data_IF_703235840762
#
_entry.id   IF_703235840762
#
_cell.length_a   1.000
_cell.length_b   1.000
_cell.length_c   1.000
_cell.angle_alpha   90.00
_cell.angle_beta   90.00
_cell.angle_gamma   90.00
#
_symmetry.space_group_name_H-M   'P 1'
#
loop_
_entity.id
_entity.type
_entity.pdbx_description
1 polymer ?
#
# COMPACT_ATOMS: atom_id res chain seq x y z
N UNK A 1 -23.38 -8.53 11.22
CA UNK A 1 -24.14 -8.19 10.25
C UNK A 1 -23.48 -8.28 8.87
N UNK A 2 -23.69 -9.51 8.05
CA UNK A 2 -22.69 -10.12 7.03
C UNK A 2 -22.23 -8.96 5.91
N UNK A 3 -20.85 -9.90 5.33
CA UNK A 3 -20.32 -9.13 4.63
C UNK A 3 -20.50 -9.24 3.37
N UNK A 4 -21.90 -10.00 2.98
CA UNK A 4 -22.71 -9.87 2.26
C UNK A 4 -22.88 -7.79 1.93
N UNK A 5 -23.58 -7.44 3.14
CA UNK A 5 -24.39 -6.04 3.17
C UNK A 5 -23.59 -4.86 2.76
N UNK A 6 -21.97 -5.22 2.82
CA UNK A 6 -21.91 -4.03 2.97
C UNK A 6 -21.04 -4.18 1.31
N UNK A 7 -20.89 -5.54 0.86
CA UNK A 7 -20.59 -5.56 -0.64
C UNK A 7 -21.59 -5.35 -1.29
N UNK A 8 -22.52 -5.20 -0.74
CA UNK A 8 -24.34 -4.44 -1.82
C UNK A 8 -24.51 -2.94 -1.37
N UNK A 9 -23.47 -2.75 -0.42
CA UNK A 9 -23.09 -0.97 -1.14
C UNK A 9 -22.24 -0.14 -2.17
N UNK A 10 -21.09 -1.52 -1.91
CA UNK A 10 -20.51 -0.65 -3.18
C UNK A 10 -21.35 -0.87 -4.21
N UNK A 11 -22.13 -2.07 -4.71
CA UNK A 11 -22.89 -2.19 -5.66
C UNK A 11 -24.30 -0.90 -6.33
N UNK A 12 -24.36 -0.21 -4.69
CA UNK A 12 -25.31 0.91 -5.27
C UNK A 12 -25.03 2.12 -6.05
N UNK A 13 -23.42 2.25 -6.41
CA UNK A 13 -23.24 3.47 -6.85
C UNK A 13 -22.92 3.03 -8.45
N UNK A 14 -23.16 1.68 -8.97
CA UNK A 14 -23.50 1.64 -10.48
C UNK A 14 -24.96 1.44 -10.36
N UNK A 15 -25.42 1.35 -11.47
CA UNK A 15 -26.87 1.54 -12.44
C UNK A 15 -27.43 -0.07 -11.85
N UNK A 16 -28.65 -0.15 -11.93
CA UNK A 16 -29.03 -1.45 -11.19
C UNK A 16 -29.11 -3.04 -11.94
N UNK A 17 -28.53 -2.12 -13.33
CA UNK A 17 -28.55 -3.78 -14.22
C UNK A 17 -27.05 -3.89 -13.91
N UNK A 18 -26.52 -3.02 -13.94
CA UNK A 18 -24.39 -3.44 -13.56
C UNK A 18 -24.85 -4.06 -12.16
N UNK A 19 -25.55 -3.90 -11.27
CA UNK A 19 -25.39 -4.52 -9.99
C UNK A 19 -25.46 -5.94 -10.31
N UNK A 20 -26.88 -6.45 -11.05
CA UNK A 20 -27.07 -8.04 -11.06
C UNK A 20 -25.75 -8.49 -11.61
N UNK A 21 -25.68 -8.16 -12.71
CA UNK A 21 -24.44 -8.33 -13.24
C UNK A 21 -23.14 -8.95 -12.71
N UNK A 22 -23.33 -7.78 -11.79
CA UNK A 22 -21.70 -7.91 -10.76
C UNK A 22 -21.62 -9.00 -9.58
N UNK A 23 -23.16 -9.41 -9.32
CA UNK A 23 -23.36 -10.02 -8.37
C UNK A 23 -23.29 -11.71 -8.75
N UNK A 24 -24.50 -12.10 -9.95
CA UNK A 24 -23.45 -12.95 -10.90
C UNK A 24 -22.23 -12.88 -10.87
N UNK A 25 -21.27 -12.63 -11.77
CA UNK A 25 -20.19 -12.29 -11.71
C UNK A 25 -19.65 -12.87 -10.49
N UNK A 26 -19.60 -12.41 -9.38
CA UNK A 26 -18.98 -12.77 -7.70
C UNK A 26 -19.39 -14.19 -7.41
N UNK A 27 -20.37 -15.00 -8.00
CA UNK A 27 -21.11 -15.99 -7.61
C UNK A 27 -19.94 -16.90 -8.12
N UNK A 28 -19.53 -16.76 -9.03
CA UNK A 28 -18.66 -17.68 -9.54
C UNK A 28 -17.04 -18.18 -9.47
N UNK A 29 -16.58 -16.63 -8.66
CA UNK A 29 -15.60 -17.22 -8.32
C UNK A 29 -15.36 -18.20 -6.74
N UNK A 30 -14.84 -19.11 -7.25
CA UNK A 30 -14.04 -20.25 -6.05
C UNK A 30 -12.49 -19.85 -5.41
N UNK A 31 -12.55 -18.88 -4.46
CA UNK A 31 -11.31 -18.96 -3.71
C UNK A 31 -10.82 -20.11 -3.22
N UNK A 32 -11.29 -21.46 -2.82
CA UNK A 32 -11.24 -22.53 -2.25
C UNK A 32 -10.45 -22.88 -3.41
N UNK A 33 -9.61 -22.88 -4.62
CA UNK A 33 -9.32 -23.28 -5.71
C UNK A 33 -7.76 -23.44 -5.59
N UNK A 34 -7.21 -24.56 -5.42
CA UNK A 34 -5.94 -24.94 -5.09
C UNK A 34 -4.93 -24.73 -6.90
N UNK A 35 -4.33 -23.98 -6.79
CA UNK A 35 -3.60 -23.33 -7.89
C UNK A 35 -2.11 -23.46 -7.91
N UNK A 36 -1.70 -24.10 -8.89
CA UNK A 36 -0.36 -24.53 -8.60
C UNK A 36 0.41 -23.35 -9.41
N UNK A 37 1.43 -22.84 -8.91
CA UNK A 37 1.98 -22.30 -9.34
C UNK A 37 3.43 -22.15 -9.16
N UNK A 38 3.94 -23.59 -9.07
CA UNK A 38 5.61 -23.48 -8.93
C UNK A 38 5.90 -23.79 -10.59
N UNK A 39 6.94 -23.67 -10.80
CA UNK A 39 7.61 -23.79 -12.43
C UNK A 39 6.73 -22.51 -13.25
N UNK A 40 6.62 -21.57 -13.03
CA UNK A 40 5.85 -20.58 -13.76
C UNK A 40 6.05 -19.01 -13.37
N UNK A 41 7.65 -19.19 -12.79
CA UNK A 41 8.56 -18.16 -12.22
C UNK A 41 7.94 -17.68 -10.83
N UNK A 42 7.21 -17.47 -10.40
CA UNK A 42 6.56 -17.35 -9.92
C UNK A 42 7.52 -17.03 -7.90
N UNK A 43 8.35 -15.51 -7.65
CA UNK A 43 8.89 -15.76 -6.76
C UNK A 43 8.55 -16.25 -5.11
N UNK A 44 7.03 -16.13 -5.60
CA UNK A 44 6.82 -16.69 -3.69
C UNK A 44 7.02 -18.26 -3.63
N UNK A 45 6.89 -19.05 -4.88
CA UNK A 45 7.12 -20.40 -4.45
C UNK A 45 8.53 -21.11 -5.15
N UNK A 46 9.27 -20.58 -6.64
CA UNK A 46 10.23 -21.08 -6.88
C UNK A 46 11.50 -20.42 -6.87
N UNK A 47 11.25 -19.65 -5.32
CA UNK A 47 12.47 -19.15 -4.75
C UNK A 47 12.45 -19.62 -3.39
N UNK A 48 11.99 -20.56 -3.07
CA UNK A 48 11.89 -20.51 -1.91
C UNK A 48 13.26 -21.75 -1.28
N UNK A 49 13.95 -22.56 -2.41
CA UNK A 49 14.77 -23.48 -2.17
C UNK A 49 15.87 -22.46 -2.05
N UNK A 50 15.94 -21.24 -3.32
CA UNK A 50 17.26 -20.43 -3.01
C UNK A 50 17.43 -19.17 -2.12
N UNK A 51 16.41 -19.22 -1.46
CA UNK A 51 16.25 -18.16 -0.93
C UNK A 51 16.23 -18.77 1.12
N UNK A 52 15.32 -19.85 1.19
CA UNK A 52 15.14 -20.49 2.36
C UNK A 52 16.03 -21.94 2.75
N UNK A 53 16.88 -22.57 1.36
CA UNK A 53 16.60 -23.66 1.43
C UNK A 53 15.91 -25.00 1.41
N UNK A 54 14.63 -24.79 1.44
CA UNK A 54 13.40 -25.89 1.21
C UNK A 54 12.46 -25.34 -0.03
N UNK A 55 12.64 -26.42 -0.95
CA UNK A 55 11.08 -25.75 -1.47
C UNK A 55 10.03 -26.26 -1.12
N UNK A 56 9.74 -27.05 0.04
CA UNK A 56 8.43 -27.51 0.64
C UNK A 56 8.28 -27.01 1.74
N UNK A 57 8.34 -25.43 1.68
CA UNK A 57 7.46 -24.81 2.89
C UNK A 57 6.42 -24.10 2.40
N UNK A 58 5.75 -23.88 3.11
CA UNK A 58 4.20 -22.98 3.05
C UNK A 58 4.51 -21.19 2.60
N UNK A 59 5.07 -20.99 1.62
CA UNK A 59 5.11 -19.67 1.55
C UNK A 59 4.31 -18.64 2.29
N UNK A 60 4.53 -17.77 3.18
CA UNK A 60 3.71 -16.78 4.05
C UNK A 60 4.49 -15.68 4.24
N UNK A 61 4.96 -14.97 2.95
CA UNK A 61 6.09 -13.50 2.40
C UNK A 61 5.79 -13.69 1.25
N UNK A 62 5.71 -12.28 0.39
CA UNK A 62 5.31 -11.95 -0.86
C UNK A 62 3.66 -11.56 -0.81
N UNK A 63 2.87 -10.55 -1.32
CA UNK A 63 1.83 -10.05 -1.00
C UNK A 63 0.66 -10.95 -1.74
N UNK A 64 1.41 -10.85 -3.01
CA UNK A 64 0.72 -11.86 -4.22
C UNK A 64 -0.18 -12.39 -3.89
N UNK A 65 -1.55 -12.38 -4.14
CA UNK A 65 -2.56 -13.51 -3.89
C UNK A 65 -2.64 -14.93 -4.86
N UNK A 66 -2.53 -15.96 -4.06
CA UNK A 66 -3.32 -17.50 -4.58
C UNK A 66 -4.48 -17.33 -5.58
N UNK A 67 -5.10 -16.75 -5.74
CA UNK A 67 -6.13 -16.57 -6.37
C UNK A 67 -6.39 -15.80 -8.05
N UNK A 68 -7.03 -17.02 -8.44
CA UNK A 68 -7.38 -16.28 -10.03
C UNK A 68 -8.10 -15.29 -10.22
N UNK A 69 -7.14 -14.52 -11.41
CA UNK A 69 -7.65 -13.26 -11.33
C UNK A 69 -8.95 -13.07 -12.01
N UNK A 70 -9.90 -11.78 -11.50
CA UNK A 70 -11.33 -12.34 -12.02
C UNK A 70 -11.31 -11.97 -13.62
N UNK A 71 -12.00 -12.98 -14.17
CA UNK A 71 -12.64 -12.64 -15.57
C UNK A 71 -12.44 -11.34 -16.80
N UNK A 72 -12.86 -10.45 -15.94
CA UNK A 72 -13.24 -9.33 -16.49
C UNK A 72 -11.92 -8.03 -16.46
N UNK A 73 -10.72 -8.60 -15.43
CA UNK A 73 -9.82 -8.08 -15.65
C UNK A 73 -8.96 -8.83 -16.45
N UNK A 74 -8.97 -9.96 -17.09
CA UNK A 74 -8.18 -10.87 -17.89
C UNK A 74 -8.45 -10.09 -19.29
N UNK A 75 -9.95 -10.13 -19.31
CA UNK A 75 -10.98 -9.86 -20.49
C UNK A 75 -10.53 -8.17 -21.12
N UNK A 76 -10.32 -7.34 -20.15
CA UNK A 76 -10.06 -6.03 -20.10
C UNK A 76 -8.55 -6.11 -21.22
N UNK A 77 -7.60 -6.67 -20.57
CA UNK A 77 -6.22 -7.10 -21.17
C UNK A 77 -6.40 -7.42 -22.38
N UNK A 78 -7.17 -9.19 -22.81
CA UNK A 78 -7.38 -9.17 -23.84
C UNK A 78 -7.70 -8.39 -25.41
N UNK A 79 -8.71 -7.64 -24.32
CA UNK A 79 -9.13 -6.41 -25.58
C UNK A 79 -7.88 -5.59 -26.39
N UNK A 80 -7.17 -5.24 -24.72
CA UNK A 80 -6.09 -4.21 -25.16
C UNK A 80 -4.93 -4.75 -26.15
N UNK A 81 -5.27 -6.50 -25.83
CA UNK A 81 -4.32 -7.01 -27.02
C UNK A 81 -4.92 -7.19 -28.39
N UNK A 82 -6.09 -6.94 -28.71
CA UNK A 82 -6.47 -6.99 -30.34
C UNK A 82 -6.07 -5.74 -30.88
N UNK A 83 -5.27 -4.87 -30.55
CA UNK A 83 -4.57 -3.83 -30.66
C UNK A 83 -2.93 -3.83 -31.05
N UNK A 84 -2.64 -4.64 -31.80
CA UNK A 84 -1.26 -5.11 -31.82
C UNK A 84 0.04 -4.27 -31.84
N UNK A 85 -0.19 -2.75 -31.59
CA UNK A 85 0.50 -1.37 -31.76
C UNK A 85 0.81 -1.27 -30.23
N UNK A 86 2.04 -1.39 -29.99
CA UNK A 86 2.78 -1.32 -28.39
C UNK A 86 3.37 -0.26 -28.20
N UNK A 87 2.81 1.17 -28.64
CA UNK A 87 3.47 2.38 -29.18
C UNK A 87 3.10 3.58 -27.91
N UNK A 88 3.80 4.44 -28.02
CA UNK A 88 3.54 5.10 -26.82
C UNK A 88 1.88 5.88 -26.32
N UNK A 89 1.76 5.52 -25.08
CA UNK A 89 0.20 5.53 -24.67
C UNK A 89 -0.14 6.64 -24.00
N UNK A 90 -0.70 7.65 -23.80
CA UNK A 90 -1.14 8.47 -22.85
C UNK A 90 -2.13 8.21 -21.74
N UNK A 91 -1.95 8.73 -20.34
CA UNK A 91 -2.95 8.64 -19.27
C UNK A 91 -4.15 9.28 -19.91
N UNK A 92 -5.45 8.27 -19.93
CA UNK A 92 -6.93 8.81 -20.29
C UNK A 92 -7.18 9.12 -19.32
N UNK A 93 -8.20 9.80 -19.34
CA UNK A 93 -9.03 10.84 -18.33
C UNK A 93 -9.88 9.59 -17.44
N UNK A 94 -10.04 8.63 -18.31
CA UNK A 94 -10.96 7.59 -17.58
C UNK A 94 -10.08 6.64 -16.44
N UNK A 95 -8.63 6.74 -16.33
CA UNK A 95 -7.88 6.27 -15.71
C UNK A 95 -7.64 7.47 -14.35
N UNK A 96 -7.69 8.44 -14.89
CA UNK A 96 -7.67 8.88 -13.71
C UNK A 96 -8.99 9.21 -12.49
N UNK A 97 -9.64 9.48 -13.41
CA UNK A 97 -11.40 9.23 -12.74
C UNK A 97 -11.61 8.47 -12.11
N UNK A 98 -11.12 6.87 -12.28
CA UNK A 98 -11.53 5.80 -11.66
C UNK A 98 -10.69 5.75 -10.19
N UNK A 99 -9.57 6.23 -10.18
CA UNK A 99 -8.75 6.59 -9.24
C UNK A 99 -9.26 7.63 -8.65
N UNK A 100 -9.61 8.72 -8.85
CA UNK A 100 -10.26 10.08 -8.00
C UNK A 100 -11.45 9.33 -6.94
N UNK A 101 -12.73 8.66 -8.13
CA UNK A 101 -14.06 7.78 -7.19
C UNK A 101 -13.23 6.60 -6.66
N UNK A 102 -12.38 5.54 -6.46
CA UNK A 102 -12.06 5.05 -6.16
C UNK A 102 -11.60 5.28 -4.64
N UNK A 103 -10.46 6.21 -4.25
CA UNK A 103 -10.38 6.80 -3.67
C UNK A 103 -11.36 7.72 -2.47
N UNK A 104 -12.23 8.21 -3.41
CA UNK A 104 -13.72 9.04 -2.72
C UNK A 104 -14.53 8.23 -2.33
N UNK A 105 -14.82 7.13 -2.78
CA UNK A 105 -15.70 6.06 -2.10
C UNK A 105 -15.21 5.55 -1.62
N UNK A 106 -13.70 4.73 -1.29
CA UNK A 106 -13.14 4.15 -0.11
C UNK A 106 -12.82 4.55 1.32
N UNK A 107 -12.32 5.62 0.92
CA UNK A 107 -11.93 6.83 1.87
C UNK A 107 -12.90 7.90 2.09
N UNK A 108 -13.63 8.52 1.63
CA UNK A 108 -14.34 9.61 1.92
C UNK A 108 -13.33 10.91 1.30
N UNK A 109 -12.55 10.44 0.36
CA UNK A 109 -10.78 11.71 0.49
C UNK A 109 -11.12 11.93 -1.44
N UNK A 110 -11.78 13.39 -1.09
CA UNK A 110 -11.68 14.18 -2.44
C UNK A 110 -10.28 14.37 -2.93
N UNK A 111 -9.44 13.97 -3.87
CA UNK A 111 -8.36 13.94 -4.17
C UNK A 111 -8.79 15.17 -5.68
N UNK A 112 -7.63 15.83 -6.45
CA UNK A 112 -7.62 16.36 -7.36
C UNK A 112 -6.76 15.68 -8.52
N UNK A 113 -7.08 15.76 -9.77
CA UNK A 113 -6.34 15.13 -11.05
C UNK A 113 -4.54 14.99 -10.88
N UNK A 114 -4.22 16.96 -10.42
CA UNK A 114 -3.52 17.04 -10.46
C UNK A 114 -2.38 17.36 -8.83
N UNK A 115 -3.01 16.31 -7.93
CA UNK A 115 -2.60 15.43 -6.95
C UNK A 115 -1.98 14.26 -7.66
N UNK A 116 -2.12 13.85 -8.51
CA UNK A 116 -1.72 12.26 -9.10
C UNK A 116 -0.67 12.27 -9.96
N UNK A 117 0.38 11.41 -9.41
CA UNK A 117 1.22 11.34 -10.01
C UNK A 117 1.73 9.93 -10.40
N UNK A 118 1.80 9.32 -11.53
CA UNK A 118 2.39 8.06 -11.84
C UNK A 118 3.80 7.67 -11.48
N UNK A 119 4.02 6.31 -10.50
CA UNK A 119 5.23 5.72 -10.42
C UNK A 119 5.32 4.26 -10.62
N UNK A 120 6.50 4.11 -11.43
CA UNK A 120 6.89 2.34 -11.38
C UNK A 120 7.20 1.67 -10.27
N UNK A 121 6.20 1.83 -9.20
CA UNK A 121 6.04 1.14 -8.00
C UNK A 121 6.78 2.22 -6.38
N UNK A 122 6.54 1.72 -5.73
CA UNK A 122 6.13 2.40 -4.20
C UNK A 122 8.08 2.65 -3.68
N UNK A 123 8.47 1.24 -4.04
CA UNK A 123 9.44 2.14 -3.32
C UNK A 123 10.79 2.73 -3.91
N UNK A 124 10.16 2.57 -5.59
CA UNK A 124 10.90 3.71 -6.30
C UNK A 124 10.18 4.90 -5.97
N UNK A 125 8.79 5.55 -5.64
CA UNK A 125 8.28 6.12 -5.24
C UNK A 125 9.10 6.68 -4.19
N UNK A 126 9.08 6.30 -3.04
CA UNK A 126 10.16 6.85 -1.82
C UNK A 126 11.73 7.43 -2.55
N UNK A 127 12.32 6.45 -2.97
CA UNK A 127 13.24 7.27 -3.76
C UNK A 127 12.94 8.44 -4.43
N UNK A 128 12.47 8.93 -5.36
CA UNK A 128 11.60 10.18 -6.03
C UNK A 128 11.89 11.02 -4.94
N UNK A 129 11.07 11.23 -4.25
CA UNK A 129 10.58 11.86 -3.07
C UNK A 129 11.67 11.99 -2.41
N UNK A 130 12.44 11.25 -1.73
CA UNK A 130 13.84 11.93 -1.41
C UNK A 130 14.62 12.38 -2.26
N UNK A 131 14.55 12.46 -3.19
CA UNK A 131 15.67 12.68 -4.01
C UNK A 131 15.46 14.67 -4.55
N UNK A 132 13.73 14.64 -4.16
CA UNK A 132 13.33 15.86 -4.84
C UNK A 132 13.51 16.65 -3.28
N UNK A 133 13.59 15.90 -2.04
CA UNK A 133 13.07 16.81 -0.73
C UNK A 133 14.10 16.47 0.15
N UNK A 134 15.02 16.16 -0.65
CA UNK A 134 16.60 15.98 0.80
C UNK A 134 17.67 15.93 -0.14
N UNK A 135 18.93 15.82 0.66
CA UNK A 135 20.07 15.96 0.24
C UNK A 135 21.07 14.85 0.99
N UNK A 136 22.48 14.17 0.61
CA UNK A 136 22.96 13.40 1.19
C UNK A 136 23.39 14.06 2.27
N UNK A 137 23.65 13.43 3.41
CA UNK A 137 22.96 13.61 4.58
C UNK A 137 21.93 14.42 5.71
N UNK A 138 21.04 14.38 4.83
CA UNK A 138 19.57 14.51 5.33
C UNK A 138 19.59 13.11 6.03
N UNK A 139 18.66 13.51 7.06
CA UNK A 139 18.04 12.83 8.12
C UNK A 139 16.53 11.52 7.73
N UNK A 140 16.07 10.44 7.38
CA UNK A 140 14.84 9.56 7.40
C UNK A 140 14.97 8.99 8.52
N UNK A 141 13.25 9.24 8.96
CA UNK A 141 12.85 8.67 10.22
C UNK A 141 12.42 7.90 9.88
N UNK A 142 12.73 5.71 10.45
CA UNK A 142 11.85 4.73 10.36
C UNK A 142 11.46 4.49 11.72
N UNK A 143 10.28 3.68 11.43
CA UNK A 143 9.96 2.73 12.60
C UNK A 143 9.66 1.28 12.90
N UNK A 144 11.14 1.04 12.69
CA UNK A 144 11.14 -0.96 13.02
C UNK A 144 10.22 -1.62 14.37
N UNK A 145 9.99 -2.52 13.83
CA UNK A 145 10.25 -3.24 12.60
C UNK A 145 9.27 -2.88 11.76
N UNK A 146 10.11 -2.46 10.58
CA UNK A 146 9.54 -2.29 9.08
C UNK A 146 9.96 -2.82 8.11
N UNK A 147 8.86 -2.48 7.01
CA UNK A 147 9.37 -3.00 5.65
C UNK A 147 10.82 -2.67 5.04
N UNK A 148 12.07 -3.58 4.81
CA UNK A 148 12.94 -3.67 4.68
C UNK A 148 13.02 -2.49 3.98
N UNK A 149 12.50 -2.12 3.00
CA UNK A 149 13.20 -1.06 1.83
C UNK A 149 13.33 0.23 2.36
N UNK A 150 12.76 0.82 3.48
CA UNK A 150 12.62 2.27 4.00
C UNK A 150 13.84 2.55 4.19
N UNK A 151 14.64 0.91 5.11
CA UNK A 151 16.10 1.44 5.57
C UNK A 151 17.30 1.73 4.38
N UNK A 152 17.04 0.78 3.15
CA UNK A 152 17.88 0.34 2.40
C UNK A 152 17.46 1.83 1.12
N UNK A 153 16.44 2.31 0.78
CA UNK A 153 16.93 3.27 -0.16
C UNK A 153 17.24 4.42 0.36
N UNK A 154 16.85 5.44 1.61
CA UNK A 154 17.22 5.89 1.77
C UNK A 154 19.13 6.00 2.17
N UNK A 155 19.73 4.79 2.63
CA UNK A 155 21.30 4.54 2.80
C UNK A 155 21.79 4.27 1.32
N UNK A 156 21.17 3.86 0.56
CA UNK A 156 22.09 3.72 -0.92
C UNK A 156 21.86 5.25 -1.64
N UNK A 157 21.09 6.29 -1.31
CA UNK A 157 20.93 7.61 -1.46
C UNK A 157 21.56 8.46 -0.67
N UNK A 158 22.75 7.33 0.16
CA UNK A 158 23.51 8.71 1.20
C UNK A 158 22.80 9.77 2.22
N UNK A 159 21.71 9.53 2.40
CA UNK A 159 20.96 9.68 3.72
C UNK A 159 21.07 8.85 5.07
N UNK A 160 20.96 9.71 6.38
CA UNK A 160 20.99 8.68 7.43
C UNK A 160 19.93 8.10 7.60
N UNK A 161 19.79 7.26 8.15
CA UNK A 161 18.39 6.59 9.16
C UNK A 161 18.54 6.81 10.56
N UNK A 162 17.51 7.20 10.51
CA UNK A 162 16.96 7.47 12.37
C UNK A 162 15.79 6.43 12.52
N UNK A 163 16.45 5.71 13.72
CA UNK A 163 15.16 4.96 14.12
C UNK A 163 14.49 5.40 15.13
N UNK A 164 13.15 5.41 14.92
CA UNK A 164 11.88 5.26 16.15
C UNK A 164 11.62 4.15 16.05
N UNK A 165 11.96 3.16 17.10
CA UNK A 165 11.12 1.55 16.97
C UNK A 165 10.01 1.81 17.70
N UNK A 166 8.97 0.49 16.74
CA UNK A 166 7.55 1.09 17.75
C UNK A 166 8.30 0.06 19.39
N UNK A 167 7.17 0.36 19.89
CA UNK A 167 6.90 -0.12 21.12
C UNK A 167 5.96 -1.17 21.18
N UNK A 168 6.09 -2.61 22.03
CA UNK A 168 4.77 -3.49 22.04
C UNK A 168 4.17 -3.31 23.60
N UNK A 169 2.87 -3.05 23.50
CA UNK A 169 1.86 -3.10 24.13
C UNK A 169 0.66 -3.79 24.31
N UNK A 170 0.48 -4.68 25.25
CA UNK A 170 -0.11 -5.87 25.55
C UNK A 170 -0.29 -6.34 23.79
N UNK A 171 0.86 -6.99 23.52
CA UNK A 171 1.10 -7.17 22.22
C UNK A 171 0.72 -6.97 20.91
N UNK A 172 0.40 -5.58 20.38
CA UNK A 172 0.15 -4.86 19.69
C UNK A 172 1.27 -3.78 19.44
N UNK A 173 1.81 -3.94 18.57
CA UNK A 173 2.68 -2.59 18.21
C UNK A 173 1.83 -1.09 18.18
N UNK A 174 3.03 -0.21 18.92
CA UNK A 174 2.12 0.97 19.20
C UNK A 174 3.63 1.76 18.67
N UNK A 175 3.04 3.48 18.59
CA UNK A 175 4.39 3.76 18.21
C UNK A 175 4.75 5.34 19.09
N UNK A 176 6.28 5.24 19.67
CA UNK A 176 7.12 5.85 20.45
C UNK A 176 7.17 6.91 20.40
N UNK A 177 6.01 7.83 20.54
CA UNK A 177 6.30 9.53 20.55
C UNK A 177 7.40 10.15 21.50
N UNK A 178 7.25 9.47 22.66
CA UNK A 178 8.64 10.48 23.71
C UNK A 178 10.02 10.31 22.69
N UNK A 179 10.36 8.57 22.40
CA UNK A 179 11.28 8.23 21.71
C UNK A 179 11.25 9.26 20.67
N UNK A 180 10.43 9.41 19.48
CA UNK A 180 10.38 9.81 18.38
C UNK A 180 11.11 11.81 18.60
N UNK A 181 10.24 12.22 19.64
CA UNK A 181 10.53 13.60 19.68
C UNK A 181 11.98 13.98 20.43
N UNK A 182 12.64 12.70 21.30
CA UNK A 182 14.15 12.49 21.17
C UNK A 182 15.29 12.39 20.17
N UNK A 183 14.51 11.73 19.22
CA UNK A 183 15.43 11.50 18.16
C UNK A 183 15.50 12.60 16.94
N UNK A 184 14.43 13.28 17.03
CA UNK A 184 14.13 14.45 16.47
C UNK A 184 15.41 15.42 16.37
N UNK A 185 16.10 16.01 15.62
CA UNK A 185 17.01 17.03 15.03
C UNK A 185 16.95 17.53 13.94
N UNK A 186 17.62 19.29 13.95
CA UNK A 186 17.68 20.40 12.79
C UNK A 186 17.95 19.24 11.12
N UNK A 187 18.46 18.59 11.27
CA UNK A 187 18.62 17.39 10.16
C UNK A 187 17.65 16.20 9.52
N UNK A 188 17.06 15.75 10.26
CA UNK A 188 15.13 14.67 9.80
C UNK A 188 14.97 15.87 9.49
N UNK A 189 14.46 15.16 8.05
CA UNK A 189 13.84 15.91 7.00
C UNK A 189 12.18 15.08 6.71
N UNK A 190 12.55 14.10 6.69
CA UNK A 190 11.66 13.12 6.27
C UNK A 190 11.67 12.03 7.18
N UNK A 191 10.11 11.55 7.29
CA UNK A 191 9.41 10.36 8.51
C UNK A 191 8.72 9.52 7.22
N UNK A 192 9.31 7.93 7.08
CA UNK A 192 9.01 7.46 6.15
C UNK A 192 7.75 6.50 6.99
N UNK A 193 6.24 6.52 6.69
CA UNK A 193 5.46 5.91 7.26
C UNK A 193 4.50 4.77 6.64
N UNK A 194 4.52 3.08 7.34
CA UNK A 194 3.77 2.33 6.84
C UNK A 194 2.17 2.51 7.49
N UNK A 195 1.41 2.13 7.06
CA UNK A 195 -0.02 2.80 6.86
C UNK A 195 -0.57 2.04 5.88
N UNK A 196 -1.82 1.13 6.44
CA UNK A 196 -1.51 -0.46 7.30
C UNK A 196 0.11 -0.45 7.76
N UNK A 197 0.82 -0.76 8.57
CA UNK A 197 2.38 -1.55 9.09
C UNK A 197 2.22 -2.70 8.73
N UNK A 198 3.57 -3.06 8.04
CA UNK A 198 4.21 -4.12 7.67
C UNK A 198 5.43 -4.33 8.18
N UNK A 199 5.85 -5.15 8.78
CA UNK A 199 4.88 -5.98 9.23
C UNK A 199 4.30 -6.72 10.36
N UNK A 200 3.92 -5.64 11.09
CA UNK A 200 3.41 -5.47 12.27
C UNK A 200 1.72 -5.91 12.33
N UNK A 201 1.52 -5.53 11.23
CA UNK A 201 -0.25 -6.02 10.51
C UNK A 201 -1.05 -5.21 11.70
N UNK A 202 -0.64 -3.68 12.07
CA UNK A 202 -1.75 -2.51 12.41
C UNK A 202 -1.83 -1.94 11.38
N UNK A 203 -3.28 -1.60 11.62
CA UNK A 203 -4.16 -0.21 11.24
C UNK A 203 -4.13 0.83 11.72
N UNK A 204 -3.41 2.00 11.73
CA UNK A 204 -3.03 2.51 13.19
C UNK A 204 -4.87 3.62 13.19
N UNK A 205 -5.09 3.81 14.19
CA UNK A 205 -6.21 4.56 14.84
C UNK A 205 -5.66 6.27 14.21
N UNK A 206 -7.03 6.50 14.19
CA UNK A 206 -7.02 8.32 13.41
C UNK A 206 -6.13 9.22 14.35
N UNK A 207 -6.36 8.67 15.98
CA UNK A 207 -5.94 9.74 16.97
C UNK A 207 -4.53 9.68 16.60
N UNK A 208 -4.02 8.50 16.68
CA UNK A 208 -2.06 8.31 16.74
C UNK A 208 -1.98 8.70 15.41
N UNK A 209 -2.44 8.79 14.31
CA UNK A 209 -1.90 9.59 12.67
C UNK A 209 -1.88 11.00 13.06
N UNK A 210 -2.97 11.53 13.78
CA UNK A 210 -3.17 13.37 14.05
C UNK A 210 -2.30 13.48 14.73
N UNK A 211 -1.54 12.65 16.14
CA UNK A 211 -0.57 12.67 16.79
C UNK A 211 0.71 13.23 16.33
N UNK A 212 1.25 11.86 15.17
CA UNK A 212 2.16 11.75 14.40
C UNK A 212 2.57 13.20 13.49
N UNK A 213 1.02 13.57 12.77
CA UNK A 213 0.88 14.81 12.18
C UNK A 213 1.68 15.66 12.97
N UNK A 214 1.49 16.11 13.84
CA UNK A 214 1.60 17.06 14.77
C UNK A 214 2.82 17.32 15.09
N UNK A 215 3.46 16.09 15.33
CA UNK A 215 4.73 15.71 15.87
C UNK A 215 5.80 16.84 14.65
N UNK A 216 5.56 15.59 13.59
CA UNK A 216 6.28 16.26 11.94
C UNK A 216 6.11 17.30 11.73
N UNK A 217 4.71 18.48 11.82
CA UNK A 217 4.52 19.28 11.68
C UNK A 217 5.15 20.65 12.41
N UNK A 218 5.41 20.25 13.60
CA UNK A 218 6.29 21.46 14.94
C UNK A 218 7.80 21.17 14.46
N UNK A 219 8.35 20.05 13.85
CA UNK A 219 9.52 19.51 13.46
C UNK A 219 9.72 19.83 11.74
N UNK A 220 8.96 20.55 11.06
CA UNK A 220 9.00 20.59 9.52
C UNK A 220 9.40 19.34 9.12
N UNK A 221 8.97 18.56 9.31
CA UNK A 221 9.49 16.88 9.17
C UNK A 221 8.24 16.83 7.57
N UNK A 222 8.59 16.51 6.65
CA UNK A 222 7.58 15.97 5.39
C UNK A 222 7.32 14.42 5.49
N UNK A 223 6.24 13.93 5.58
CA UNK A 223 5.79 12.66 6.02
C UNK A 223 5.52 11.53 4.31
N UNK A 224 5.94 11.02 4.29
CA UNK A 224 5.65 9.61 3.23
C UNK A 224 4.75 8.65 3.61
N UNK A 225 3.84 8.67 3.09
CA UNK A 225 2.78 7.40 4.14
C UNK A 225 2.77 6.36 2.52
N UNK A 226 3.25 5.54 3.32
CA UNK A 226 3.14 4.08 2.15
C UNK A 226 2.27 3.27 2.47
N UNK A 227 0.95 3.68 1.91
CA UNK A 227 -0.29 3.34 2.30
C UNK A 227 -0.84 1.87 0.70
N UNK A 228 0.23 1.25 0.68
CA UNK A 228 0.02 0.32 -0.20
C UNK A 228 -1.24 -0.76 -0.05
N UNK A 229 -1.18 -1.10 1.25
CA UNK A 229 -2.04 -2.06 1.81
C UNK A 229 -3.39 -1.78 2.73
N UNK A 230 -3.54 -0.29 2.24
CA UNK A 230 -4.66 0.13 2.61
C UNK A 230 -6.29 -0.57 2.19
N UNK A 231 -6.17 -1.36 1.13
CA UNK A 231 -7.27 -2.08 1.46
C UNK A 231 -7.02 -3.62 1.65
N UNK A 232 -5.85 -3.85 2.63
CA UNK A 232 -6.22 -5.67 3.48
C UNK A 232 -6.56 -5.20 4.35
N UNK A 233 -7.36 -3.75 5.30
CA UNK A 233 -7.70 -3.62 6.21
C UNK A 233 -9.06 -4.45 6.62
N UNK A 234 -8.79 -5.46 7.79
CA UNK A 234 -10.09 -6.22 8.16
C UNK A 234 -11.43 -5.18 8.02
N UNK A 235 -12.79 -5.90 8.31
CA UNK A 235 -13.62 -4.76 7.89
C UNK A 235 -14.22 -4.04 9.08
N UNK A 236 -13.89 -5.19 10.57
CA UNK A 236 -13.49 -4.05 11.67
C UNK A 236 -12.64 -2.77 12.13
N UNK A 237 -11.24 -2.54 10.65
CA UNK A 237 -11.11 -1.70 11.04
C UNK A 237 -10.96 -0.47 9.97
N UNK A 238 -10.70 0.68 10.25
CA UNK A 238 -10.86 1.68 9.15
C UNK A 238 -9.41 2.23 8.99
N UNK A 239 -9.00 2.00 7.70
CA UNK A 239 -7.83 2.91 7.14
C UNK A 239 -8.09 4.31 6.93
N UNK A 240 -7.12 5.45 7.67
CA UNK A 240 -7.36 6.53 7.43
C UNK A 240 -6.38 7.00 6.63
N UNK A 241 -6.57 7.38 5.87
CA UNK A 241 -4.78 7.80 4.53
C UNK A 241 -4.31 9.17 5.50
N UNK A 242 -3.24 9.12 5.53
CA UNK A 242 -2.40 10.28 6.39
C UNK A 242 -2.79 11.37 5.96
N UNK A 243 -2.55 12.15 5.07
CA UNK A 243 -3.22 13.43 4.35
C UNK A 243 -4.52 13.86 5.29
N UNK A 244 -5.73 13.10 5.66
CA UNK A 244 -6.44 13.52 5.49
C UNK A 244 -6.89 13.66 7.65
N UNK A 245 -5.58 13.19 8.05
CA UNK A 245 -5.76 14.06 9.37
C UNK A 245 -4.68 15.08 10.03
#
# INVERSE_FOLDING_TARGET
MSESKQFLKIIRIFDPDQQTELIEIMKQYNFDEIIERRGTNCVKYDLLKKDFGNENLVPLWVADMDFRTPDFIVNAIKKRLEHEIFGYTFDSDSYYNSIIEWVHYKHNWKIQREWLSYIPGIVKGIGFVLQCFTKPGDKVIIQPPVYHPFRIVPENMHREVVYNPLKTVDDIYEMDFENLESVIDEHCKVLILCNPHNPGGVVWKKDTLVKLAEVCAKHNILVISDEIHAEMAYPQYTHHPFATV
#
